data_IF_780359104634
#
_entry.id   IF_780359104634
#
_cell.length_a   1.000
_cell.length_b   1.000
_cell.length_c   1.000
_cell.angle_alpha   90.00
_cell.angle_beta   90.00
_cell.angle_gamma   90.00
#
_symmetry.space_group_name_H-M   'P 1'
#
loop_
_entity.id
_entity.type
_entity.pdbx_description
1 polymer ?
#
# COMPACT_ATOMS: atom_id res chain seq x y z
N UNK A 1 3.38 12.93 -25.55
CA UNK A 1 2.53 13.79 -24.70
C UNK A 1 2.37 13.39 -23.28
N UNK A 2 3.49 13.85 -22.76
CA UNK A 2 3.66 12.79 -21.27
C UNK A 2 2.74 13.97 -20.37
N UNK A 3 1.46 13.92 -20.13
CA UNK A 3 1.12 14.70 -19.06
C UNK A 3 1.34 13.75 -17.17
N UNK A 4 2.03 14.86 -16.74
CA UNK A 4 2.49 14.70 -15.17
C UNK A 4 1.41 15.34 -14.70
N UNK A 5 0.76 14.27 -14.08
CA UNK A 5 -0.81 15.12 -13.83
C UNK A 5 -0.24 15.13 -12.02
N UNK A 6 0.09 16.43 -11.31
CA UNK A 6 0.25 16.40 -10.12
C UNK A 6 -1.74 16.03 -9.05
N UNK A 7 -1.87 15.09 -8.98
CA UNK A 7 -2.91 14.69 -8.24
C UNK A 7 -2.46 13.28 -7.31
N UNK A 8 -1.99 13.49 -5.99
CA UNK A 8 -2.08 12.65 -4.93
C UNK A 8 -2.89 11.39 -5.20
N UNK A 9 -3.23 11.38 -5.72
CA UNK A 9 -4.40 9.64 -6.13
C UNK A 9 -4.28 8.83 -6.63
N UNK A 10 -3.29 8.20 -5.58
CA UNK A 10 -2.85 6.79 -5.33
C UNK A 10 -3.88 6.21 -6.07
N UNK A 11 -3.82 5.23 -6.98
CA UNK A 11 -4.83 4.27 -7.72
C UNK A 11 -3.93 3.11 -8.27
N UNK A 12 -4.93 2.19 -7.38
CA UNK A 12 -4.20 0.96 -7.69
C UNK A 12 -5.37 -0.17 -8.12
N UNK A 13 -4.86 -0.59 -9.38
CA UNK A 13 -5.43 -1.70 -10.28
C UNK A 13 -5.09 -2.77 -10.65
N UNK A 14 -5.66 -3.93 -11.06
CA UNK A 14 -5.34 -5.36 -11.23
C UNK A 14 -6.47 -5.55 -12.44
N UNK A 15 -5.67 -6.38 -13.61
CA UNK A 15 -6.91 -6.34 -14.80
C UNK A 15 -6.98 -5.22 -15.68
N UNK A 16 -6.74 -4.16 -15.58
CA UNK A 16 -6.35 -3.20 -16.14
C UNK A 16 -7.64 -1.85 -15.56
N UNK A 17 -8.42 -2.75 -14.34
CA UNK A 17 -9.27 -1.63 -13.34
C UNK A 17 -8.70 -0.64 -12.79
N UNK A 18 -8.30 0.71 -13.13
CA UNK A 18 -7.34 1.04 -12.64
C UNK A 18 -8.58 2.42 -12.10
N UNK A 19 -9.70 2.65 -11.39
CA UNK A 19 -10.35 3.64 -11.22
C UNK A 19 -10.35 4.26 -9.87
N UNK A 20 -10.17 5.83 -9.83
CA UNK A 20 -10.14 6.27 -8.51
C UNK A 20 -10.65 5.86 -7.72
N UNK A 21 -10.25 5.52 -6.32
CA UNK A 21 -11.10 4.91 -5.29
C UNK A 21 -11.92 3.60 -5.55
N UNK A 22 -10.62 2.51 -6.22
CA UNK A 22 -11.54 1.59 -6.27
C UNK A 22 -11.85 0.43 -5.50
N UNK A 23 -13.06 -0.01 -5.03
CA UNK A 23 -14.08 -0.74 -3.54
C UNK A 23 -13.10 -1.99 -4.29
N UNK A 24 -12.92 -2.61 -5.73
CA UNK A 24 -12.86 -4.22 -5.72
C UNK A 24 -11.43 -4.82 -5.25
N UNK A 25 -10.83 -4.29 -4.85
CA UNK A 25 -9.31 -4.47 -4.14
C UNK A 25 -9.38 -4.19 -2.69
N UNK A 26 -9.48 -5.80 -2.13
CA UNK A 26 -9.12 -5.36 -0.72
C UNK A 26 -7.70 -5.45 0.02
N UNK A 27 -7.49 -4.52 0.60
CA UNK A 27 -6.30 -4.24 1.26
C UNK A 27 -6.22 -4.55 2.28
N UNK A 28 -4.54 -5.57 2.85
CA UNK A 28 -4.52 -6.01 4.06
C UNK A 28 -3.54 -5.21 4.51
N UNK A 29 -3.00 -5.08 5.96
CA UNK A 29 -1.81 -4.48 7.09
C UNK A 29 -1.52 -5.91 7.42
N UNK A 30 -0.39 -6.61 7.50
CA UNK A 30 -0.44 -7.51 8.20
C UNK A 30 -2.32 -9.03 8.53
N UNK A 31 -2.04 -9.24 7.47
CA UNK A 31 -3.77 -9.31 7.70
C UNK A 31 -4.98 -9.17 8.48
N UNK A 32 -4.56 -7.36 8.58
CA UNK A 32 -6.08 -6.73 9.32
C UNK A 32 -6.11 -5.78 7.99
N UNK A 33 -8.09 -5.71 7.73
CA UNK A 33 -8.22 -4.95 6.54
C UNK A 33 -8.01 -3.52 7.08
N UNK A 34 -7.35 -2.76 5.75
CA UNK A 34 -7.15 -1.03 6.12
C UNK A 34 -7.82 -0.55 4.70
N UNK A 35 -9.20 -0.12 5.33
CA UNK A 35 -10.10 0.24 4.43
C UNK A 35 -11.12 1.22 5.23
N UNK A 36 -11.57 2.46 4.29
CA UNK A 36 -12.47 3.10 4.86
C UNK A 36 -13.90 2.41 4.81
N UNK A 37 -14.80 2.20 6.05
CA UNK A 37 -16.02 1.34 5.92
C UNK A 37 -16.72 2.49 5.57
N UNK A 38 -16.90 3.64 5.44
CA UNK A 38 -18.34 4.44 4.80
C UNK A 38 -17.63 4.63 3.31
N UNK A 39 -16.91 4.86 3.05
CA UNK A 39 -17.09 5.41 1.16
C UNK A 39 -16.91 4.08 0.43
N UNK A 40 -16.24 2.58 1.50
CA UNK A 40 -15.72 1.92 0.69
C UNK A 40 -14.60 1.21 -0.06
N UNK A 41 -13.09 2.56 -0.12
CA UNK A 41 -12.38 2.34 -0.65
C UNK A 41 -10.97 2.81 0.14
N UNK A 42 -9.90 2.28 -0.16
CA UNK A 42 -8.43 2.36 0.51
C UNK A 42 -7.72 3.75 0.83
N UNK A 43 -8.11 4.26 1.55
CA UNK A 43 -7.10 5.91 1.74
C UNK A 43 -5.72 5.72 1.98
N UNK A 44 -5.20 5.44 0.55
CA UNK A 44 -3.36 4.94 0.29
C UNK A 44 -2.44 5.93 1.60
N UNK A 45 -3.04 7.26 1.55
CA UNK A 45 -2.64 8.34 2.08
C UNK A 45 -2.34 8.42 3.87
N UNK A 46 -3.25 7.33 4.52
CA UNK A 46 -3.62 7.39 5.50
C UNK A 46 -2.98 6.10 6.34
N UNK A 47 -2.84 5.09 5.51
CA UNK A 47 -2.14 3.66 5.83
C UNK A 47 -0.45 4.44 6.64
N UNK A 48 -0.44 3.93 7.92
CA UNK A 48 0.40 4.39 8.83
C UNK A 48 1.91 3.72 8.61
N UNK A 49 2.33 3.47 7.50
CA UNK A 49 3.95 2.38 7.53
C UNK A 49 4.71 3.22 6.36
N UNK A 50 6.00 3.63 7.13
CA UNK A 50 6.94 3.76 5.65
C UNK A 50 7.48 2.42 5.26
N UNK A 51 7.49 2.57 4.00
CA UNK A 51 8.04 2.13 2.65
C UNK A 51 9.30 1.29 3.65
N UNK A 52 10.20 1.94 4.35
CA UNK A 52 11.24 0.76 5.22
C UNK A 52 10.99 -0.39 5.93
N UNK A 53 9.65 -0.07 6.00
CA UNK A 53 9.10 -1.47 7.64
C UNK A 53 8.42 -1.99 6.79
N UNK A 54 7.99 -1.80 5.29
CA UNK A 54 7.11 -2.98 4.74
C UNK A 54 8.27 -4.41 4.57
N UNK A 55 8.32 -5.28 4.81
CA UNK A 55 9.21 -6.22 4.77
C UNK A 55 8.52 -6.62 3.21
N UNK A 56 7.35 -7.11 2.60
CA UNK A 56 6.91 -7.65 1.52
C UNK A 56 5.71 -7.13 1.29
N UNK A 57 5.13 -6.80 -0.43
CA UNK A 57 3.98 -6.97 -0.43
C UNK A 57 3.49 -8.05 -1.56
N UNK A 58 2.51 -8.73 -0.57
CA UNK A 58 1.97 -10.07 -1.52
C UNK A 58 1.19 -9.54 -2.45
N UNK A 59 0.30 -10.22 -3.58
CA UNK A 59 -0.47 -9.72 -4.49
C UNK A 59 -1.44 -11.40 -5.29
N UNK A 60 -2.36 -11.39 -4.28
CA UNK A 60 -3.48 -12.68 -4.90
C UNK A 60 -4.34 -11.92 -6.16
N UNK A 61 -3.50 -11.97 -7.59
CA UNK A 61 -4.45 -11.43 -8.41
C UNK A 61 -5.92 -12.70 -9.10
N UNK A 62 -6.82 -12.22 -9.01
CA UNK A 62 -8.21 -12.86 -9.18
C UNK A 62 -9.09 -12.86 -8.03
N UNK A 63 -10.20 -13.54 -8.17
CA UNK A 63 -11.18 -13.28 -7.04
C UNK A 63 -11.06 -14.24 -6.71
N UNK A 64 -11.10 -13.78 -5.10
CA UNK A 64 -10.33 -14.33 -3.27
C UNK A 64 -11.98 -13.63 -2.37
N UNK A 65 -12.82 -13.26 -2.80
CA UNK A 65 -14.10 -13.21 -1.76
C UNK A 65 -14.46 -13.96 -1.19
N UNK A 66 -14.01 -15.14 -1.49
CA UNK A 66 -14.77 -16.68 -0.77
C UNK A 66 -13.96 -16.66 0.68
N UNK A 67 -12.41 -16.37 0.87
CA UNK A 67 -11.65 -16.07 1.79
C UNK A 67 -11.48 -14.71 2.59
N UNK A 68 -11.76 -14.00 1.44
CA UNK A 68 -11.15 -12.71 2.43
C UNK A 68 -11.92 -11.06 2.07
N UNK A 69 -13.58 -11.90 1.39
CA UNK A 69 -14.50 -10.91 1.70
C UNK A 69 -14.74 -10.25 0.68
N UNK A 70 -16.45 -9.37 1.06
CA UNK A 70 -16.95 -8.65 -0.19
C UNK A 70 -15.83 -7.60 -0.92
N UNK A 71 -14.89 -6.89 -0.72
CA UNK A 71 -13.88 -6.30 -1.61
C UNK A 71 -12.66 -7.02 -2.28
N UNK A 72 -12.91 -8.17 -2.24
CA UNK A 72 -11.69 -9.35 -2.90
C UNK A 72 -12.10 -9.85 -3.98
N UNK A 73 -12.59 -8.67 -5.53
CA UNK A 73 -13.45 -9.27 -6.39
C UNK A 73 -12.26 -9.46 -7.39
N UNK A 74 -11.33 -8.10 -7.48
CA UNK A 74 -10.06 -8.14 -8.45
C UNK A 74 -8.99 -8.44 -7.94
N UNK A 75 -8.61 -8.90 -6.49
CA UNK A 75 -7.70 -9.58 -5.62
C UNK A 75 -7.21 -8.75 -4.48
N UNK A 76 -6.59 -9.26 -3.93
CA UNK A 76 -5.86 -8.98 -2.21
C UNK A 76 -4.29 -8.04 -2.45
N UNK A 77 -4.41 -7.37 -1.75
CA UNK A 77 -3.12 -6.78 -1.89
C UNK A 77 -2.69 -6.89 -0.21
N UNK A 78 -1.86 -7.82 0.38
CA UNK A 78 -0.74 -7.94 1.63
C UNK A 78 0.13 -7.00 2.08
N UNK A 79 0.10 -5.96 2.84
CA UNK A 79 1.20 -5.63 3.39
C UNK A 79 1.77 -5.86 4.40
N UNK A 80 3.02 -6.82 4.69
CA UNK A 80 2.87 -7.05 5.79
C UNK A 80 4.72 -6.29 6.05
N UNK A 81 4.74 -5.82 7.26
CA UNK A 81 5.41 -5.16 8.21
C UNK A 81 6.42 -6.00 8.84
N UNK A 82 7.97 -5.13 9.27
CA UNK A 82 8.33 -5.83 9.89
C UNK A 82 8.20 -6.25 11.37
N UNK A 83 8.57 -8.06 12.01
CA UNK A 83 8.15 -7.53 13.21
C UNK A 83 8.87 -7.47 14.39
N UNK A 84 9.36 -6.17 15.00
CA UNK A 84 9.77 -5.38 16.08
C UNK A 84 10.59 -6.86 16.99
N UNK A 85 9.26 -8.04 17.67
CA UNK A 85 9.78 -9.34 18.46
C UNK A 85 10.77 -10.22 17.86
N UNK A 86 10.60 -10.29 16.02
CA UNK A 86 10.73 -11.69 15.56
C UNK A 86 11.98 -11.10 14.26
N UNK A 87 12.01 -10.42 13.93
CA UNK A 87 13.27 -9.77 13.13
C UNK A 87 13.86 -8.29 13.81
N UNK A 88 15.63 -8.58 13.70
CA UNK A 88 16.29 -7.50 14.15
C UNK A 88 16.88 -6.74 12.91
N UNK A 89 16.29 -5.77 12.44
CA UNK A 89 16.57 -4.89 11.61
C UNK A 89 16.84 -3.68 11.99
N UNK A 90 18.31 -3.34 11.98
CA UNK A 90 19.06 -2.12 11.80
C UNK A 90 19.35 -1.67 10.39
N UNK A 91 18.89 -0.05 10.57
CA UNK A 91 19.47 0.69 9.50
C UNK A 91 19.41 2.03 9.39
N UNK A 92 20.36 2.69 8.74
CA UNK A 92 20.50 3.72 8.48
C UNK A 92 20.11 4.75 6.80
N UNK A 93 19.52 4.67 6.67
CA UNK A 93 19.13 5.40 5.05
C UNK A 93 19.36 7.15 5.05
N UNK A 94 20.63 7.90 4.40
CA UNK A 94 20.67 9.01 4.17
C UNK A 94 20.01 9.23 2.28
N UNK A 95 19.19 10.08 1.98
CA UNK A 95 18.91 10.44 0.61
C UNK A 95 19.61 12.06 0.79
N UNK A 96 20.00 12.18 -0.79
CA UNK A 96 20.07 13.83 -1.17
C UNK A 96 19.70 13.73 -2.72
N UNK A 97 18.68 15.03 -2.99
CA UNK A 97 18.17 15.40 -4.18
C UNK A 97 18.64 16.65 -4.18
N UNK A 98 18.46 17.55 -5.59
CA UNK A 98 18.52 18.37 -6.16
C UNK A 98 17.53 19.53 -6.00
N UNK A 99 16.46 19.32 -5.32
CA UNK A 99 15.53 20.10 -4.98
C UNK A 99 15.66 20.62 -3.21
N UNK A 100 16.81 20.59 -2.99
CA UNK A 100 17.00 20.57 -0.93
C UNK A 100 16.02 19.89 -0.21
N UNK A 101 15.45 18.87 -0.63
CA UNK A 101 15.40 17.18 0.48
C UNK A 101 16.46 16.42 0.60
N UNK A 102 17.20 17.01 1.59
CA UNK A 102 17.90 15.74 2.15
C UNK A 102 16.90 15.14 3.47
N UNK A 103 17.11 13.79 3.07
CA UNK A 103 16.20 12.96 4.36
C UNK A 103 16.92 12.05 4.77
N UNK A 104 17.21 12.09 5.85
CA UNK A 104 18.37 11.01 6.63
C UNK A 104 17.42 10.56 8.24
N UNK A 105 17.52 9.22 8.31
CA UNK A 105 16.33 8.75 9.11
C UNK A 105 16.97 7.38 9.31
N UNK A 106 17.27 6.49 10.88
CA UNK A 106 17.74 5.79 11.69
C UNK A 106 16.80 4.53 12.29
N UNK A 107 16.47 3.79 11.84
CA UNK A 107 15.73 2.75 12.31
C UNK A 107 16.59 1.42 13.43
#
# INVERSE_FOLDING_TARGET
MCAVTASSTQTVGIRGYNTALNPRILVLLDCRQVYEDDYGYVPWSLIPVAMRDIRQIEIIKGPSAAVYGFNAVSGVINIVTFDPLRDKVNGATAEGGNQRRSYGEVR
#
